data_IF_443675410145
#
_entry.id   IF_443675410145
#
_cell.length_a   1.000
_cell.length_b   1.000
_cell.length_c   1.000
_cell.angle_alpha   90.00
_cell.angle_beta   90.00
_cell.angle_gamma   90.00
#
_symmetry.space_group_name_H-M   'P 1'
#
loop_
_entity.id
_entity.type
_entity.pdbx_description
1 polymer ?
#
# COMPACT_ATOMS: atom_id res chain seq x y z
N UNK A 1 -30.17 20.74 -7.67
CA UNK A 1 -28.72 21.11 -7.30
C UNK A 1 -27.55 20.78 -6.73
N UNK A 2 -27.72 19.21 -6.43
CA UNK A 2 -26.50 18.24 -5.83
C UNK A 2 -25.56 17.79 -6.53
N UNK A 3 -25.73 18.15 -7.87
CA UNK A 3 -24.49 17.29 -8.87
C UNK A 3 -23.31 17.78 -9.37
N UNK A 4 -23.30 19.50 -9.19
CA UNK A 4 -22.31 19.81 -9.62
C UNK A 4 -20.95 19.92 -8.72
N UNK A 5 -21.80 20.12 -7.72
CA UNK A 5 -20.73 20.01 -6.45
C UNK A 5 -19.81 19.32 -6.18
N UNK A 6 -20.45 17.59 -6.38
CA UNK A 6 -19.54 16.31 -6.05
C UNK A 6 -18.91 16.14 -7.32
N UNK A 7 -19.14 16.66 -8.23
CA UNK A 7 -17.98 16.52 -9.62
C UNK A 7 -16.74 17.47 -9.32
N UNK A 8 -17.32 18.62 -9.05
CA UNK A 8 -16.09 19.49 -8.41
C UNK A 8 -15.46 19.09 -7.48
N UNK A 9 -15.43 18.95 -6.14
CA UNK A 9 -15.21 17.94 -4.75
C UNK A 9 -13.96 16.58 -5.56
N UNK A 10 -15.06 15.99 -6.53
CA UNK A 10 -14.09 15.24 -7.03
C UNK A 10 -12.70 14.77 -7.97
N UNK A 11 -12.93 16.06 -8.78
CA UNK A 11 -12.19 16.60 -9.63
C UNK A 11 -11.33 17.84 -8.72
N UNK A 12 -11.01 18.49 -7.70
CA UNK A 12 -10.33 18.91 -6.82
C UNK A 12 -9.67 17.87 -6.02
N UNK A 13 -10.20 16.88 -5.45
CA UNK A 13 -9.43 15.81 -5.02
C UNK A 13 -8.84 14.90 -5.91
N UNK A 14 -9.11 15.10 -7.46
CA UNK A 14 -8.54 13.96 -8.66
C UNK A 14 -6.86 15.18 -8.83
N UNK A 15 -7.39 16.22 -8.75
CA UNK A 15 -6.08 16.96 -8.77
C UNK A 15 -5.53 17.03 -8.14
N UNK A 16 -5.83 17.26 -6.95
CA UNK A 16 -4.58 17.16 -5.33
C UNK A 16 -4.06 16.11 -5.55
N UNK A 17 -4.35 14.74 -5.71
CA UNK A 17 -3.68 13.98 -5.92
C UNK A 17 -2.43 13.64 -7.03
N UNK A 18 -2.85 14.15 -8.24
CA UNK A 18 -1.97 14.09 -9.44
C UNK A 18 -1.04 15.17 -8.84
N UNK A 19 -1.19 16.25 -8.29
CA UNK A 19 0.23 17.09 -8.04
C UNK A 19 0.93 16.43 -6.78
N UNK A 20 0.25 15.86 -5.75
CA UNK A 20 1.11 14.86 -5.24
C UNK A 20 1.33 13.71 -5.55
N UNK A 21 1.35 13.32 -6.50
CA UNK A 21 2.01 12.30 -7.33
C UNK A 21 3.22 13.26 -8.11
N UNK A 22 3.44 14.06 -8.87
CA UNK A 22 4.05 14.61 -9.26
C UNK A 22 5.39 15.35 -8.40
N UNK A 23 4.72 15.73 -7.56
CA UNK A 23 5.91 15.98 -6.62
C UNK A 23 6.39 15.07 -5.82
N UNK A 24 5.58 13.54 -5.36
CA UNK A 24 6.13 12.50 -5.39
C UNK A 24 7.47 11.71 -6.08
N UNK A 25 6.92 12.20 -7.21
CA UNK A 25 7.83 11.69 -8.98
C UNK A 25 9.70 12.56 -9.15
N UNK A 26 8.93 13.63 -8.74
CA UNK A 26 9.99 14.76 -8.42
C UNK A 26 11.58 14.54 -7.48
N UNK A 27 11.06 14.61 -6.38
CA UNK A 27 11.35 14.30 -5.17
C UNK A 27 12.38 12.34 -5.11
N UNK A 28 12.12 11.72 -5.89
CA UNK A 28 12.63 10.12 -6.05
C UNK A 28 13.62 10.81 -7.88
N UNK A 29 13.61 12.01 -8.16
CA UNK A 29 14.40 11.84 -9.46
C UNK A 29 15.41 12.79 -9.12
N UNK A 30 16.00 13.36 -8.36
CA UNK A 30 17.01 14.02 -7.40
C UNK A 30 17.41 13.62 -7.14
N UNK A 31 17.53 11.85 -6.85
CA UNK A 31 18.72 10.93 -6.12
C UNK A 31 20.17 10.66 -7.42
N UNK A 32 19.87 11.14 -8.84
CA UNK A 32 20.49 10.83 -9.46
C UNK A 32 20.89 11.31 -10.62
N UNK A 33 20.81 12.63 -10.40
CA UNK A 33 21.83 14.05 -11.65
C UNK A 33 22.02 15.28 -10.93
N UNK A 34 23.15 15.36 -10.49
CA UNK A 34 24.05 16.62 -10.25
C UNK A 34 24.08 17.53 -11.82
N UNK A 35 23.54 18.67 -11.41
CA UNK A 35 23.88 19.44 -12.60
C UNK A 35 23.08 20.87 -12.29
N UNK A 36 24.29 21.42 -12.40
CA UNK A 36 24.76 22.64 -12.87
C UNK A 36 23.50 24.25 -12.20
N UNK A 37 23.63 25.48 -11.43
CA UNK A 37 22.82 26.60 -11.19
C UNK A 37 23.33 27.43 -12.70
N UNK A 38 22.19 27.74 -13.36
CA UNK A 38 22.46 28.70 -14.42
C UNK A 38 21.67 30.13 -13.62
N UNK A 39 22.01 31.47 -13.52
CA UNK A 39 22.03 32.75 -13.26
C UNK A 39 21.28 33.12 -14.23
N UNK A 40 19.82 33.87 -14.02
CA UNK A 40 19.48 35.37 -14.56
C UNK A 40 18.02 35.62 -14.47
N UNK A 41 17.88 36.43 -13.95
CA UNK A 41 16.58 37.58 -13.72
C UNK A 41 15.87 37.99 -12.90
N UNK A 42 16.04 39.51 -12.49
CA UNK A 42 14.97 39.92 -11.40
C UNK A 42 14.34 40.21 -11.97
N UNK A 43 12.83 40.13 -11.14
CA UNK A 43 11.49 40.41 -11.06
C UNK A 43 10.40 39.62 -11.31
N UNK A 44 10.88 38.36 -10.49
CA UNK A 44 9.35 37.61 -10.29
C UNK A 44 9.52 37.15 -8.56
N UNK A 45 9.83 38.12 -7.83
CA UNK A 45 10.02 37.18 -6.67
C UNK A 45 9.21 37.47 -5.22
N UNK A 46 8.10 37.88 -5.26
CA UNK A 46 6.56 37.50 -5.05
C UNK A 46 5.63 36.14 -4.86
N UNK A 47 5.89 35.92 -6.49
CA UNK A 47 4.57 34.77 -6.88
C UNK A 47 5.83 33.48 -6.19
N UNK A 48 6.80 33.26 -6.56
CA UNK A 48 7.88 32.43 -6.69
C UNK A 48 8.14 32.04 -4.72
N UNK A 49 7.95 33.19 -4.05
CA UNK A 49 8.18 33.25 -2.36
C UNK A 49 7.06 32.33 -1.99
N UNK A 50 6.07 33.23 -2.40
CA UNK A 50 4.73 32.28 -1.85
C UNK A 50 4.43 31.11 -2.30
N UNK A 51 4.84 30.79 -3.82
CA UNK A 51 5.12 28.96 -3.96
C UNK A 51 5.97 28.23 -3.71
N UNK A 52 6.87 28.46 -2.93
CA UNK A 52 7.73 28.28 -2.22
C UNK A 52 7.51 27.99 -0.92
N UNK A 53 6.53 29.22 -0.20
CA UNK A 53 6.10 29.04 1.38
C UNK A 53 4.37 27.95 1.33
N UNK A 54 4.01 28.16 0.48
CA UNK A 54 2.99 26.98 0.19
C UNK A 54 3.29 25.47 -0.07
N UNK A 55 4.67 25.19 -1.23
CA UNK A 55 5.58 23.77 -1.15
C UNK A 55 5.64 24.00 0.41
N UNK A 56 6.25 24.80 1.30
CA UNK A 56 7.29 24.42 2.40
C UNK A 56 5.99 24.01 3.13
N UNK A 57 4.46 24.59 3.45
CA UNK A 57 3.61 24.38 4.33
C UNK A 57 3.28 23.40 4.11
N UNK A 58 3.04 23.15 2.66
CA UNK A 58 2.51 21.58 2.24
C UNK A 58 3.59 20.63 2.74
N UNK A 59 4.77 20.48 2.52
CA UNK A 59 5.98 19.34 2.89
C UNK A 59 5.55 19.57 4.51
N UNK A 60 5.61 20.15 5.57
CA UNK A 60 5.22 20.36 7.03
C UNK A 60 3.65 19.83 7.33
N UNK A 61 2.70 20.02 6.62
CA UNK A 61 1.94 19.19 6.23
C UNK A 61 2.00 17.57 6.43
N UNK A 62 2.59 17.52 5.29
CA UNK A 62 3.05 15.64 4.90
C UNK A 62 3.78 15.40 6.33
N UNK A 63 3.15 14.65 7.33
CA UNK A 63 3.92 14.16 8.20
C UNK A 63 5.12 12.73 7.32
N UNK A 64 5.79 13.33 7.37
CA UNK A 64 6.89 11.92 6.92
C UNK A 64 7.50 11.67 8.09
N UNK A 65 6.15 10.50 8.29
CA UNK A 65 6.85 9.12 8.86
C UNK A 65 7.67 8.36 8.04
N UNK A 66 9.53 8.73 8.79
CA UNK A 66 9.94 7.62 8.16
C UNK A 66 10.45 6.69 8.76
N UNK A 67 9.91 5.02 8.09
CA UNK A 67 9.99 4.39 8.96
C UNK A 67 11.56 3.72 8.77
N UNK A 68 12.83 3.57 10.09
CA UNK A 68 13.50 3.71 10.32
C UNK A 68 14.01 2.29 10.59
N UNK A 69 12.62 1.63 10.87
CA UNK A 69 13.50 -0.17 11.58
C UNK A 69 11.99 -0.52 10.65
N UNK A 70 12.35 -1.81 10.57
CA UNK A 70 11.24 -2.88 10.16
C UNK A 70 10.17 -3.09 11.48
N UNK A 71 9.09 -3.86 11.42
CA UNK A 71 8.33 -4.00 12.48
C UNK A 71 8.83 -4.95 12.61
N UNK A 72 8.76 -4.90 14.29
CA UNK A 72 8.69 -5.60 15.27
C UNK A 72 8.29 -7.48 15.46
N UNK A 73 7.41 -7.24 14.71
CA UNK A 73 6.63 -8.46 14.59
C UNK A 73 6.95 -9.53 13.20
N UNK A 74 7.65 -8.48 12.24
CA UNK A 74 8.77 -9.46 11.21
C UNK A 74 10.10 -9.97 11.94
N UNK A 75 10.07 -11.47 11.82
CA UNK A 75 11.03 -12.64 12.00
C UNK A 75 12.34 -12.31 11.38
N UNK A 76 12.38 -12.00 10.10
CA UNK A 76 13.26 -11.75 8.88
C UNK A 76 13.93 -10.66 9.50
N UNK A 77 15.21 -10.98 9.08
CA UNK A 77 16.27 -9.35 9.26
C UNK A 77 15.54 -8.72 7.54
N UNK A 78 15.90 -7.78 7.51
CA UNK A 78 15.04 -6.83 6.05
C UNK A 78 16.20 -6.26 5.63
N UNK A 79 16.81 -6.44 4.69
CA UNK A 79 17.74 -5.69 3.96
C UNK A 79 17.65 -4.48 3.92
N UNK A 80 18.83 -3.24 3.82
CA UNK A 80 17.85 -2.07 3.54
C UNK A 80 17.28 -1.67 2.11
N UNK A 81 17.50 -1.98 1.54
CA UNK A 81 16.73 -1.74 0.15
C UNK A 81 15.24 -2.14 0.45
N UNK A 82 14.84 -3.38 1.30
CA UNK A 82 13.61 -3.76 1.36
C UNK A 82 13.00 -3.06 2.53
N UNK A 83 13.89 -1.91 3.28
CA UNK A 83 13.21 -1.03 4.44
C UNK A 83 12.66 -0.16 3.93
N UNK A 84 13.99 0.57 2.29
CA UNK A 84 13.95 1.75 1.67
C UNK A 84 12.26 1.75 0.94
N UNK A 85 11.68 0.00 0.63
CA UNK A 85 10.72 -0.42 -0.46
C UNK A 85 9.53 -0.47 0.64
N UNK A 86 9.65 -0.50 2.16
CA UNK A 86 8.78 -0.55 2.86
C UNK A 86 8.23 0.49 3.20
N UNK A 87 9.36 1.85 3.39
CA UNK A 87 9.25 3.38 3.42
C UNK A 87 8.10 3.95 2.70
N UNK A 88 8.52 3.54 0.97
CA UNK A 88 7.76 4.12 -0.13
C UNK A 88 6.52 3.80 -0.27
N UNK A 89 6.20 2.42 0.76
CA UNK A 89 4.83 1.69 0.23
C UNK A 89 4.04 2.30 2.03
N UNK A 90 4.52 2.77 3.01
CA UNK A 90 4.04 3.48 3.99
C UNK A 90 3.81 5.04 3.55
N UNK A 91 4.39 5.58 2.71
CA UNK A 91 4.54 7.15 2.28
C UNK A 91 2.97 6.90 1.66
N UNK A 92 3.03 5.98 0.18
CA UNK A 92 1.81 6.07 -0.45
C UNK A 92 0.86 5.72 0.26
N UNK A 93 0.78 4.69 1.35
CA UNK A 93 -0.76 4.56 2.17
C UNK A 93 -0.41 5.63 2.99
N UNK A 94 -0.03 6.61 3.81
CA UNK A 94 -0.04 7.68 4.34
C UNK A 94 -0.71 8.96 3.46
N UNK A 95 -0.27 9.01 2.22
CA UNK A 95 -0.55 9.70 1.17
C UNK A 95 -2.20 9.43 0.59
N UNK A 96 -2.88 7.78 1.08
CA UNK A 96 -3.69 7.90 0.32
C UNK A 96 -3.68 7.55 -1.40
N UNK A 97 -2.81 7.30 -1.66
CA UNK A 97 -1.88 6.94 -2.76
C UNK A 97 -2.13 5.08 -3.23
N UNK A 98 -2.43 4.29 -4.14
CA UNK A 98 -2.10 2.85 -4.20
C UNK A 98 -0.82 2.96 -5.13
N UNK A 99 -0.16 1.86 -4.65
CA UNK A 99 1.44 1.90 -5.37
C UNK A 99 1.42 0.80 -6.40
N UNK A 100 2.60 0.35 -6.79
CA UNK A 100 2.78 -0.89 -7.51
C UNK A 100 4.22 -1.19 -7.45
N UNK A 101 4.97 -2.12 -6.73
CA UNK A 101 6.24 -2.73 -6.35
C UNK A 101 6.85 -3.34 -7.13
N UNK A 102 7.55 -2.74 -8.20
CA UNK A 102 7.71 -3.59 -9.70
C UNK A 102 9.02 -3.43 -8.91
N UNK A 103 9.63 -4.10 -8.32
CA UNK A 103 11.20 -4.33 -7.99
C UNK A 103 11.43 -5.81 -8.79
N UNK A 104 12.70 -6.21 -9.24
CA UNK A 104 12.75 -7.45 -10.23
C UNK A 104 12.94 -8.52 -9.32
N UNK A 105 12.48 -9.59 -10.04
CA UNK A 105 12.19 -10.67 -9.24
C UNK A 105 13.68 -11.14 -8.50
N UNK A 106 12.91 -11.99 -6.90
CA UNK A 106 14.01 -12.44 -6.45
C UNK A 106 14.28 -11.58 -4.99
N UNK A 107 13.95 -10.38 -5.54
CA UNK A 107 14.56 -9.03 -4.09
C UNK A 107 13.32 -9.26 -3.05
N UNK A 108 12.68 -10.28 -2.99
CA UNK A 108 11.74 -10.25 -1.77
C UNK A 108 10.54 -9.34 -1.73
N UNK A 109 9.91 -9.09 -2.58
CA UNK A 109 8.54 -8.35 -2.81
C UNK A 109 7.68 -8.88 -2.07
N UNK A 110 7.20 -10.09 -1.67
CA UNK A 110 6.37 -11.26 -0.76
C UNK A 110 6.31 -10.47 1.10
N UNK A 111 8.03 -10.43 1.23
CA UNK A 111 8.42 -9.77 2.40
C UNK A 111 8.20 -8.90 2.57
N UNK A 112 8.04 -7.30 1.91
CA UNK A 112 8.02 -5.98 1.53
C UNK A 112 6.25 -5.72 1.77
N UNK A 113 5.77 -6.82 1.40
CA UNK A 113 4.15 -6.59 1.22
C UNK A 113 3.56 -7.56 2.65
N UNK A 114 4.11 -8.47 2.88
CA UNK A 114 3.98 -8.78 4.59
C UNK A 114 4.29 -7.44 5.64
N UNK A 115 5.47 -7.34 5.60
CA UNK A 115 5.85 -5.91 6.40
C UNK A 115 5.37 -4.77 6.07
N UNK A 116 4.33 -4.49 5.36
CA UNK A 116 3.59 -3.40 5.42
C UNK A 116 2.59 -3.58 6.00
N UNK A 117 1.99 -5.17 5.62
CA UNK A 117 0.75 -5.21 6.54
C UNK A 117 1.08 -5.45 7.86
N UNK A 118 1.98 -5.78 8.02
CA UNK A 118 2.71 -5.97 9.77
C UNK A 118 3.00 -4.31 10.52
N UNK A 119 3.63 -3.45 9.13
CA UNK A 119 3.26 -2.06 9.95
C UNK A 119 2.27 -1.40 9.98
N UNK A 120 1.14 -1.71 9.35
CA UNK A 120 -0.10 -0.87 9.60
C UNK A 120 -0.63 -1.62 11.10
N UNK A 121 -0.60 -2.95 11.25
CA UNK A 121 -1.09 -3.59 12.42
C UNK A 121 -0.45 -2.93 13.55
N UNK A 122 0.95 -2.80 13.61
CA UNK A 122 1.29 -2.32 14.93
C UNK A 122 1.64 -0.43 14.86
N UNK A 123 1.49 -0.10 13.76
CA UNK A 123 1.85 1.51 13.61
C UNK A 123 0.69 1.96 13.41
N UNK A 124 -0.33 1.83 12.85
CA UNK A 124 -1.55 2.20 12.41
C UNK A 124 -2.61 1.71 13.18
N UNK A 125 -2.58 0.41 13.93
CA UNK A 125 -3.51 -0.39 14.65
C UNK A 125 -4.53 -0.89 13.74
N UNK A 126 -4.12 -1.15 12.28
CA UNK A 126 -4.85 -1.51 11.22
C UNK A 126 -4.55 -2.78 11.14
N UNK A 127 -5.43 -3.78 11.64
CA UNK A 127 -5.22 -5.74 11.11
C UNK A 127 -6.17 -5.56 10.71
N UNK A 128 -6.78 -5.31 9.82
CA UNK A 128 -7.35 -6.40 8.70
C UNK A 128 -8.57 -5.54 9.10
N UNK A 129 -9.58 -6.50 8.12
CA UNK A 129 -9.25 -7.31 7.13
C UNK A 129 -8.77 -7.28 6.08
N UNK A 130 -7.56 -8.03 5.24
CA UNK A 130 -7.12 -7.58 4.41
C UNK A 130 -7.29 -9.00 3.57
N UNK A 131 -6.84 -8.44 2.32
CA UNK A 131 -7.13 -9.81 1.48
C UNK A 131 -5.53 -9.59 -0.05
N UNK A 132 -4.99 -10.67 0.16
CA UNK A 132 -4.36 -10.90 -0.75
C UNK A 132 -4.26 -11.77 -1.94
N UNK A 133 -4.43 -10.98 -3.25
CA UNK A 133 -5.08 -11.57 -4.57
C UNK A 133 -3.92 -12.22 -5.10
N UNK A 134 -3.44 -13.76 -5.79
CA UNK A 134 -1.88 -13.93 -6.10
C UNK A 134 -2.18 -15.26 -7.29
N UNK A 135 -1.38 -15.25 -8.21
CA UNK A 135 -1.51 -16.33 -8.65
C UNK A 135 -1.69 -17.81 -7.85
N UNK A 136 -2.31 -18.89 -8.71
CA UNK A 136 -2.93 -19.94 -7.62
C UNK A 136 -1.97 -20.92 -7.20
N UNK A 137 -0.87 -20.66 -7.91
CA UNK A 137 0.41 -21.49 -7.77
C UNK A 137 1.16 -21.22 -6.73
N UNK A 138 1.23 -20.30 -6.00
CA UNK A 138 2.06 -19.49 -5.42
C UNK A 138 1.11 -18.79 -4.25
N UNK A 139 -0.14 -19.48 -3.97
CA UNK A 139 -1.32 -19.51 -2.84
C UNK A 139 -0.39 -19.82 -1.35
N UNK A 140 -0.50 -21.13 -1.76
CA UNK A 140 0.62 -21.90 -0.85
C UNK A 140 2.11 -20.89 -0.11
N UNK A 141 2.56 -20.93 -1.12
CA UNK A 141 4.00 -20.19 -0.64
C UNK A 141 4.02 -19.30 -0.09
N UNK A 142 2.54 -18.26 -0.20
CA UNK A 142 2.13 -17.16 0.29
C UNK A 142 1.89 -17.38 1.92
N UNK A 143 0.67 -18.37 2.30
CA UNK A 143 0.76 -18.49 3.35
C UNK A 143 1.67 -19.09 3.95
N UNK A 144 2.79 -19.92 3.77
CA UNK A 144 3.91 -20.05 4.49
C UNK A 144 5.02 -19.37 4.95
N UNK A 145 4.91 -17.78 3.89
CA UNK A 145 6.20 -16.95 4.23
C UNK A 145 5.23 -16.06 5.12
N UNK A 146 4.10 -15.87 5.34
CA UNK A 146 2.84 -14.88 6.20
C UNK A 146 3.62 -15.83 7.76
N UNK A 147 3.46 -16.87 7.85
CA UNK A 147 3.36 -17.62 8.67
C UNK A 147 4.88 -17.65 9.45
N UNK A 148 5.52 -17.87 8.53
CA UNK A 148 7.11 -17.71 8.80
C UNK A 148 7.41 -16.56 9.11
N UNK A 149 7.15 -15.75 8.41
CA UNK A 149 7.54 -13.64 8.81
C UNK A 149 6.94 -13.17 9.63
N UNK A 150 5.73 -13.49 9.50
CA UNK A 150 5.00 -12.71 10.49
C UNK A 150 3.80 -13.43 11.89
N UNK A 151 4.39 -14.29 12.69
CA UNK A 151 3.91 -15.19 12.67
C UNK A 151 2.59 -14.73 14.06
N UNK A 152 2.39 -13.59 14.12
CA UNK A 152 1.45 -13.03 14.99
C UNK A 152 0.13 -12.27 14.05
N UNK A 153 0.07 -12.73 12.54
CA UNK A 153 -0.55 -12.18 11.75
C UNK A 153 -1.59 -13.82 11.44
N UNK A 154 -2.64 -13.42 11.48
CA UNK A 154 -3.94 -14.98 11.51
C UNK A 154 -4.29 -14.78 9.69
N UNK A 155 -3.58 -15.48 9.05
CA UNK A 155 -3.68 -15.96 7.23
C UNK A 155 -4.86 -16.68 7.15
N UNK A 156 -5.86 -16.92 6.82
CA UNK A 156 -6.77 -17.41 6.22
C UNK A 156 -6.71 -17.47 4.86
N UNK A 157 -6.67 -18.82 4.17
CA UNK A 157 -6.68 -19.56 2.95
C UNK A 157 -8.22 -19.87 2.32
N UNK A 158 -8.21 -18.93 0.93
CA UNK A 158 -9.44 -18.90 0.48
C UNK A 158 -9.22 -19.82 -1.03
N UNK A 159 -9.29 -21.31 -1.03
CA UNK A 159 -8.58 -21.80 -1.97
C UNK A 159 -9.37 -23.50 -2.06
N UNK A 160 -9.23 -24.25 -2.90
CA UNK A 160 -10.26 -25.44 -3.13
C UNK A 160 -11.10 -25.61 -4.08
N UNK A 161 -12.21 -26.92 -4.14
CA UNK A 161 -12.88 -26.47 -4.54
C UNK A 161 -14.37 -25.84 -3.83
N UNK A 162 -15.60 -26.34 -4.67
CA UNK A 162 -16.75 -25.20 -4.12
C UNK A 162 -17.08 -25.86 -2.99
N UNK A 163 -16.95 -26.87 -2.35
CA UNK A 163 -17.22 -27.17 -0.78
C UNK A 163 -16.18 -26.39 0.40
N UNK A 164 -15.25 -26.78 -0.23
CA UNK A 164 -13.79 -26.02 0.56
C UNK A 164 -13.89 -24.53 0.63
N UNK A 165 -14.19 -24.03 -0.11
CA UNK A 165 -14.75 -22.94 -0.17
C UNK A 165 -15.97 -22.45 0.38
N UNK A 166 -16.80 -23.14 0.26
CA UNK A 166 -18.09 -22.71 0.81
C UNK A 166 -17.68 -22.65 2.09
N UNK A 167 -17.12 -23.63 2.85
CA UNK A 167 -16.81 -24.10 4.01
C UNK A 167 -16.02 -22.57 4.54
N UNK A 168 -14.55 -22.20 4.26
CA UNK A 168 -13.92 -21.42 4.44
C UNK A 168 -14.58 -19.73 4.52
N UNK A 169 -15.53 -19.87 3.74
CA UNK A 169 -16.42 -18.76 3.50
C UNK A 169 -17.51 -18.61 5.02
N UNK A 170 -17.74 -19.59 5.36
CA UNK A 170 -19.11 -19.68 6.19
C UNK A 170 -18.60 -19.82 7.31
N UNK A 171 -17.33 -20.53 7.95
CA UNK A 171 -16.64 -20.41 9.32
C UNK A 171 -15.52 -19.43 9.02
N UNK A 172 -14.51 -19.28 8.48
CA UNK A 172 -13.39 -18.60 8.76
C UNK A 172 -13.50 -17.28 8.36
N UNK A 173 -14.18 -17.00 7.11
CA UNK A 173 -14.39 -15.09 6.89
C UNK A 173 -15.96 -14.96 6.84
N UNK A 174 -16.73 -15.73 8.56
CA UNK A 174 -17.89 -15.15 8.81
C UNK A 174 -17.88 -13.99 9.48
N UNK A 175 -16.69 -13.77 10.22
CA UNK A 175 -16.13 -13.05 11.48
C UNK A 175 -15.08 -12.09 11.26
N UNK A 176 -14.87 -10.99 10.71
CA UNK A 176 -13.77 -9.89 9.87
C UNK A 176 -12.85 -10.01 11.35
N UNK A 177 -13.27 -9.69 12.49
CA UNK A 177 -12.42 -9.73 13.57
C UNK A 177 -11.53 -11.24 13.65
N UNK A 178 -12.01 -12.27 13.13
CA UNK A 178 -11.30 -13.52 13.69
C UNK A 178 -9.95 -13.95 12.68
N UNK A 179 -9.76 -13.16 11.90
CA UNK A 179 -9.03 -13.05 10.90
C UNK A 179 -8.13 -11.95 10.41
N UNK A 180 -7.10 -12.32 9.90
CA UNK A 180 -6.27 -10.68 9.75
C UNK A 180 -5.89 -10.74 7.98
N UNK A 181 -5.87 -11.50 7.30
CA UNK A 181 -5.79 -11.30 5.80
C UNK A 181 -6.34 -13.05 5.29
N UNK A 182 -6.94 -12.57 4.50
CA UNK A 182 -7.50 -13.29 3.71
C UNK A 182 -6.61 -14.04 1.81
N UNK A 183 -5.46 -15.20 2.03
CA UNK A 183 -4.82 -15.25 0.43
C UNK A 183 -5.70 -15.89 -0.51
N UNK A 184 -6.00 -15.74 -1.49
CA UNK A 184 -6.73 -16.31 -2.26
C UNK A 184 -6.20 -15.85 -3.93
N UNK A 185 -6.79 -16.47 -4.90
CA UNK A 185 -6.39 -16.76 -6.81
C UNK A 185 -7.71 -15.81 -7.20
N UNK A 186 -6.75 -15.24 -8.26
CA UNK A 186 -7.56 -14.56 -9.22
C UNK A 186 -9.41 -15.32 -9.58
N UNK A 187 -9.02 -16.37 -9.66
CA UNK A 187 -9.86 -17.04 -10.57
C UNK A 187 -11.10 -17.81 -8.67
N UNK A 188 -10.45 -17.52 -7.92
CA UNK A 188 -11.26 -17.53 -6.26
C UNK A 188 -11.85 -16.16 -5.89
N UNK A 189 -11.35 -15.09 -6.79
CA UNK A 189 -12.13 -13.60 -6.48
C UNK A 189 -13.15 -13.81 -7.45
N UNK A 190 -12.99 -14.20 -8.47
CA UNK A 190 -14.12 -14.17 -9.58
C UNK A 190 -15.10 -15.20 -8.76
N UNK A 191 -15.19 -16.70 -8.53
CA UNK A 191 -16.30 -17.66 -8.10
C UNK A 191 -16.61 -17.24 -7.02
N UNK A 192 -15.97 -16.28 -6.13
CA UNK A 192 -16.46 -16.07 -4.68
C UNK A 192 -16.62 -14.61 -4.48
N UNK A 193 -16.93 -13.77 -5.61
CA UNK A 193 -17.42 -12.32 -5.77
C UNK A 193 -18.44 -11.96 -4.99
N UNK A 194 -19.70 -12.82 -4.16
CA UNK A 194 -20.67 -12.52 -3.96
C UNK A 194 -20.76 -12.33 -1.87
N UNK A 195 -19.36 -13.20 -1.86
CA UNK A 195 -19.43 -13.50 -0.33
C UNK A 195 -18.01 -12.41 -0.64
N UNK A 196 -17.17 -12.09 -0.99
CA UNK A 196 -16.02 -11.28 -0.61
C UNK A 196 -16.20 -9.45 -0.76
N UNK A 197 -17.61 -9.05 -1.22
CA UNK A 197 -17.46 -8.21 -1.90
C UNK A 197 -18.69 -7.50 -0.49
N UNK A 198 -19.03 -8.58 0.47
CA UNK A 198 -19.90 -7.92 1.71
C UNK A 198 -18.48 -7.89 3.10
N UNK A 199 -17.67 -7.84 2.52
CA UNK A 199 -16.23 -7.52 4.02
C UNK A 199 -15.92 -6.83 3.34
N UNK A 200 -15.80 -5.64 4.43
CA UNK A 200 -15.20 -4.38 4.32
C UNK A 200 -13.41 -4.90 4.60
N UNK A 201 -12.78 -4.91 3.21
CA UNK A 201 -11.43 -5.16 3.39
C UNK A 201 -10.49 -3.80 3.36
N UNK A 202 -9.54 -3.74 4.32
CA UNK A 202 -8.75 -2.58 5.22
C UNK A 202 -7.68 -2.25 4.17
N UNK A 203 -7.09 -3.76 3.35
CA UNK A 203 -6.27 -3.60 2.15
C UNK A 203 -6.30 -4.51 1.26
N UNK A 204 -6.59 -4.24 0.20
CA UNK A 204 -5.84 -5.19 -0.99
C UNK A 204 -4.76 -5.26 -1.85
N UNK A 205 -4.36 -6.44 -1.70
CA UNK A 205 -2.79 -6.80 -2.62
C UNK A 205 -2.77 -7.45 -3.70
N UNK A 206 -2.22 -7.12 -4.57
CA UNK A 206 -2.32 -7.86 -5.79
C UNK A 206 -1.11 -8.41 -6.44
N UNK A 207 -0.63 -10.06 -6.46
CA UNK A 207 0.84 -10.51 -6.69
C UNK A 207 0.27 -10.75 -8.12
N UNK A 208 1.91 -10.56 -8.85
CA UNK A 208 1.90 -10.57 -10.23
C UNK A 208 0.56 -10.20 -11.29
N UNK A 209 0.37 -8.87 -11.10
CA UNK A 209 -1.15 -8.51 -11.87
C UNK A 209 -0.82 -7.78 -13.16
#
# INVERSE_FOLDING_TARGET
>A
GGSGDQREKRLNYLMAQSEVFSHFMEENSDLNLGKKKSKTGRTRMTEAAEDARLMKDAQSQLQVHRVTRQPSTITATMRPYQVEGLNWLVKLHDNGINGILADEMGLGKTLQSISLLAYLAETKNIHGPHICIVPKSVVNNWMREMRKWCPTMRPVKLLGDKHERARCIREDLRDPDSFDVCVTSYEGVLKEKGALCKINWSYLLIDEA
#
